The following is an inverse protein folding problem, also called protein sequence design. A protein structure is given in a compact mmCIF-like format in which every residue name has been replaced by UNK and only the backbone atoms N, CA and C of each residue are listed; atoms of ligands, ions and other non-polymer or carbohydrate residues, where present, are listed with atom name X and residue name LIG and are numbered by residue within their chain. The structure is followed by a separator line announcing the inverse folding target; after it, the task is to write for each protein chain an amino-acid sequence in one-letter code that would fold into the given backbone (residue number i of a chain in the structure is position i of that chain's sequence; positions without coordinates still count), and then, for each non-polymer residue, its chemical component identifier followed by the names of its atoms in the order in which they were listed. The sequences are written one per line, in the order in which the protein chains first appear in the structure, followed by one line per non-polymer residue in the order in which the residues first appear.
data_IF_740186507645
#
_entry.id   IF_740186507645
#
_cell.length_a   1.000
_cell.length_b   1.000
_cell.length_c   1.000
_cell.angle_alpha   90.00
_cell.angle_beta   90.00
_cell.angle_gamma   90.00
#
_symmetry.space_group_name_H-M   'P 1'
#
loop_
_entity.id
_entity.type
_entity.pdbx_description
1 polymer ?
#
# COMPACT_ATOMS: atom_id res chain seq x y z
N UNK A 1 -3.37 2.15 5.67
CA UNK A 1 -3.84 1.12 6.71
C UNK A 1 -5.03 1.64 7.50
N UNK A 2 -5.88 1.37 8.39
CA UNK A 2 -6.80 1.49 9.34
C UNK A 2 -5.83 1.88 10.72
N UNK A 3 -5.34 0.61 10.89
CA UNK A 3 -4.60 0.69 11.85
C UNK A 3 -3.74 2.11 12.30
N UNK A 4 -3.77 2.77 11.64
CA UNK A 4 -2.62 3.66 11.24
C UNK A 4 -1.20 3.70 11.71
N UNK A 5 -0.34 2.57 11.91
CA UNK A 5 0.70 2.71 12.49
C UNK A 5 1.68 3.38 12.19
N UNK A 6 1.83 3.55 10.45
CA UNK A 6 3.14 4.69 10.06
C UNK A 6 2.70 5.93 10.41
N UNK A 7 1.62 6.25 10.55
CA UNK A 7 1.06 7.79 11.55
C UNK A 7 1.93 7.82 13.27
N UNK A 8 1.28 6.80 13.64
CA UNK A 8 1.78 7.04 14.85
C UNK A 8 3.42 6.59 14.85
N UNK A 9 4.22 5.87 13.90
CA UNK A 9 5.77 5.61 13.80
C UNK A 9 6.25 6.79 13.05
N UNK A 10 5.72 7.80 12.90
CA UNK A 10 6.45 8.93 12.24
C UNK A 10 5.56 10.37 13.21
N UNK A 11 5.26 9.87 14.40
CA UNK A 11 5.01 10.81 15.81
C UNK A 11 3.60 11.34 15.51
N UNK A 12 2.63 11.21 14.58
CA UNK A 12 1.72 12.00 14.87
C UNK A 12 0.51 11.49 14.96
N UNK A 13 -0.21 12.36 15.69
CA UNK A 13 -1.95 11.46 16.57
C UNK A 13 -2.88 11.08 15.37
N UNK A 14 -3.28 9.96 15.83
CA UNK A 14 -4.47 9.19 14.86
C UNK A 14 -5.86 10.00 15.37
N UNK A 15 -6.38 11.65 14.53
CA UNK A 15 -7.68 11.88 14.94
C UNK A 15 -8.19 11.84 14.16
N UNK A 16 -9.63 11.44 14.34
CA UNK A 16 -10.53 11.18 13.80
C UNK A 16 -11.08 12.51 12.58
N UNK A 17 -11.44 12.68 11.56
CA UNK A 17 -11.73 13.10 10.51
C UNK A 17 -10.43 14.10 10.03
N UNK A 18 -9.09 14.13 10.03
CA UNK A 18 -8.05 14.02 9.61
C UNK A 18 -7.09 13.59 8.92
N UNK A 19 -7.92 12.28 8.56
CA UNK A 19 -6.93 11.30 8.12
C UNK A 19 -7.57 11.34 6.19
N UNK A 20 -7.45 9.81 5.64
CA UNK A 20 -7.92 9.93 4.35
C UNK A 20 -9.09 9.06 3.75
N UNK A 21 -9.85 8.79 5.31
CA UNK A 21 -11.19 8.05 4.53
C UNK A 21 -12.09 9.01 4.26
N UNK A 22 -12.27 10.81 4.70
CA UNK A 22 -13.33 12.11 4.02
C UNK A 22 -12.98 11.79 2.91
N UNK A 23 -11.90 12.11 2.15
CA UNK A 23 -11.15 12.18 0.64
C UNK A 23 -11.36 11.26 0.19
N UNK A 24 -11.22 10.12 0.12
CA UNK A 24 -11.62 8.51 -0.62
C UNK A 24 -13.59 8.38 -0.31
N UNK A 25 -13.91 9.23 0.58
CA UNK A 25 -15.45 8.15 0.34
C UNK A 25 -16.24 9.97 -0.33
N UNK A 26 -16.02 10.89 0.47
CA UNK A 26 -16.87 12.29 -0.63
C UNK A 26 -16.10 12.69 -1.29
N UNK A 27 -14.80 12.36 -1.94
CA UNK A 27 -13.92 13.20 -3.13
C UNK A 27 -13.93 14.59 -2.40
N UNK A 28 -13.69 14.77 -0.79
CA UNK A 28 -12.85 15.80 -0.53
C UNK A 28 -11.59 16.30 -1.08
N UNK A 29 -10.93 17.80 -0.94
CA UNK A 29 -9.36 17.37 -1.54
C UNK A 29 -8.37 16.88 -0.28
N UNK A 30 -7.58 15.54 -0.97
CA UNK A 30 -6.97 15.33 -0.64
C UNK A 30 -5.57 15.99 0.09
N UNK A 31 -4.95 17.09 -0.34
CA UNK A 31 -4.43 18.19 -0.06
C UNK A 31 -4.23 18.57 0.88
N UNK A 32 -5.51 18.99 1.65
CA UNK A 32 -6.23 19.03 2.84
C UNK A 32 -5.53 18.43 4.10
N UNK A 33 -5.06 17.43 3.80
CA UNK A 33 -4.61 16.27 5.02
C UNK A 33 -3.38 16.37 4.38
N UNK A 34 -2.33 16.98 4.21
CA UNK A 34 -1.55 16.97 3.90
C UNK A 34 -0.69 17.22 5.25
N UNK A 35 0.24 17.15 6.00
CA UNK A 35 0.94 16.71 7.39
C UNK A 35 2.23 17.17 7.20
N UNK A 36 3.39 18.56 7.33
CA UNK A 36 4.76 17.81 7.33
C UNK A 36 5.17 17.03 8.29
N UNK A 37 5.94 16.38 8.24
CA UNK A 37 7.13 15.26 9.11
C UNK A 37 7.64 16.02 9.74
N UNK A 38 8.27 15.38 10.80
CA UNK A 38 9.46 16.07 11.51
C UNK A 38 10.82 15.90 10.44
N UNK A 39 10.78 15.23 9.24
CA UNK A 39 11.82 14.84 8.68
C UNK A 39 11.79 15.53 7.48
N UNK A 40 12.86 16.09 6.60
CA UNK A 40 12.68 16.80 5.49
C UNK A 40 12.70 15.94 4.88
N UNK A 41 11.68 17.26 3.60
CA UNK A 41 10.82 16.29 2.20
C UNK A 41 10.13 15.24 2.42
N UNK A 42 9.65 15.16 4.24
CA UNK A 42 8.59 13.90 4.44
C UNK A 42 7.23 14.61 4.65
N UNK A 43 6.35 14.49 3.89
CA UNK A 43 5.06 14.78 3.94
C UNK A 43 4.03 13.36 4.60
N UNK A 44 3.02 13.83 5.09
CA UNK A 44 1.98 12.23 5.71
C UNK A 44 0.60 12.92 5.81
N UNK A 45 0.18 11.79 4.65
CA UNK A 45 -1.20 12.16 4.82
C UNK A 45 -1.68 10.72 6.00
N UNK A 46 -2.13 11.19 7.27
CA UNK A 46 -2.68 10.46 8.09
C UNK A 46 -3.46 9.33 8.02
N UNK A 47 -4.11 7.96 8.54
CA UNK A 47 -4.85 7.09 8.70
C UNK A 47 -5.46 7.60 10.47
N UNK A 48 -6.33 6.90 9.93
CA UNK A 48 -7.43 6.89 11.25
C UNK A 48 -8.79 5.70 11.02
N UNK A 49 -8.80 5.28 12.40
CA UNK A 49 -9.58 3.95 12.54
C UNK A 49 -11.03 3.70 11.99
N UNK A 50 -11.75 5.40 11.49
CA UNK A 50 -12.85 5.06 10.77
C UNK A 50 -12.47 5.06 9.17
N UNK A 51 -11.35 4.87 8.65
CA UNK A 51 -10.98 4.35 7.57
C UNK A 51 -11.53 2.63 7.65
N UNK A 52 -11.89 2.10 8.38
CA UNK A 52 -12.07 0.46 8.34
C UNK A 52 -13.46 0.19 7.94
N UNK A 53 -14.27 0.97 7.83
CA UNK A 53 -15.60 1.57 7.59
C UNK A 53 -15.79 1.41 6.06
N UNK A 54 -14.64 2.47 5.37
CA UNK A 54 -14.80 2.70 4.11
C UNK A 54 -15.00 1.61 3.32
N UNK A 55 -14.34 0.69 3.77
CA UNK A 55 -14.86 -0.94 2.71
C UNK A 55 -16.13 -0.83 3.03
N UNK A 56 -16.76 -0.78 3.52
CA UNK A 56 -18.32 -1.43 3.59
C UNK A 56 -19.09 0.03 2.44
N UNK A 57 -18.91 1.04 3.00
CA UNK A 57 -19.50 1.97 2.34
C UNK A 57 -18.79 2.38 0.62
N UNK A 58 -17.43 1.89 0.30
CA UNK A 58 -16.80 2.24 -0.95
C UNK A 58 -17.82 1.23 -1.96
N UNK A 59 -18.48 0.17 -1.12
CA UNK A 59 -19.03 -1.17 -2.28
C UNK A 59 -19.73 -0.69 -2.86
N UNK A 60 -20.28 0.33 -2.29
CA UNK A 60 -21.91 0.86 -2.72
C UNK A 60 -22.01 2.32 -3.84
N UNK A 61 -20.78 2.02 -3.44
CA UNK A 61 -20.51 3.72 -5.04
C UNK A 61 -20.10 3.13 -5.91
N UNK A 62 -19.94 3.91 -6.95
CA UNK A 62 -19.68 4.08 -8.74
C UNK A 62 -18.08 4.92 -8.46
N UNK A 63 -17.55 3.67 -8.90
CA UNK A 63 -15.91 3.26 -9.50
C UNK A 63 -15.05 3.47 -8.08
N UNK A 64 -15.46 2.80 -7.38
CA UNK A 64 -15.46 3.07 -5.86
C UNK A 64 -13.57 1.78 -5.68
N UNK A 65 -13.00 1.37 -7.16
CA UNK A 65 -11.96 0.99 -7.27
C UNK A 65 -10.60 1.93 -7.49
N UNK A 66 -11.22 2.95 -8.42
CA UNK A 66 -10.62 4.07 -8.71
C UNK A 66 -10.53 5.40 -7.81
N UNK A 67 -10.97 5.58 -6.34
CA UNK A 67 -11.19 6.57 -5.59
C UNK A 67 -9.80 7.17 -5.43
N UNK A 68 -8.82 6.89 -4.62
CA UNK A 68 -7.90 6.94 -4.50
C UNK A 68 -7.31 7.15 -5.32
N UNK A 69 -6.79 6.76 -6.55
CA UNK A 69 -6.14 7.30 -7.63
C UNK A 69 -6.85 8.49 -7.98
N UNK A 70 -8.30 9.06 -8.16
CA UNK A 70 -8.56 9.74 -8.23
C UNK A 70 -8.11 11.37 -7.32
N UNK A 71 -8.50 10.80 -6.26
CA UNK A 71 -7.94 11.84 -5.16
C UNK A 71 -6.22 12.09 -4.83
N UNK A 72 -5.34 11.62 -5.43
CA UNK A 72 -4.04 11.54 -5.71
C UNK A 72 -3.22 12.40 -6.86
N UNK A 73 -4.36 12.70 -7.72
CA UNK A 73 -3.62 13.32 -8.91
C UNK A 73 -3.23 14.77 -8.62
N UNK A 74 -4.59 15.45 -7.37
CA UNK A 74 -4.43 16.82 -7.29
C UNK A 74 -3.04 16.71 -5.91
N UNK A 75 -2.56 16.01 -6.01
CA UNK A 75 -1.20 15.86 -4.57
C UNK A 75 -0.21 16.06 -5.67
N UNK A 76 -0.01 15.23 -6.62
CA UNK A 76 1.00 15.05 -7.52
C UNK A 76 1.43 16.30 -8.20
N UNK A 77 0.09 17.45 -8.57
CA UNK A 77 0.26 19.09 -8.82
C UNK A 77 0.51 19.44 -8.19
N UNK A 78 0.04 20.03 -7.39
CA UNK A 78 0.19 20.50 -6.22
C UNK A 78 1.37 20.77 -4.82
N UNK A 79 1.98 19.62 -5.20
CA UNK A 79 3.45 19.70 -4.25
C UNK A 79 4.54 19.28 -4.82
N UNK A 80 4.85 18.51 -5.94
CA UNK A 80 5.98 18.14 -7.13
C UNK A 80 6.30 16.81 -6.67
N UNK A 81 5.37 16.36 -5.71
CA UNK A 81 6.26 15.03 -5.35
C UNK A 81 6.51 14.20 -6.57
N UNK A 82 8.06 13.49 -5.92
CA UNK A 82 8.81 12.89 -6.58
C UNK A 82 8.07 11.34 -6.42
N UNK A 83 7.54 10.73 -4.91
CA UNK A 83 7.22 9.33 -4.81
C UNK A 83 6.32 9.98 -3.91
N UNK A 84 5.17 8.68 -3.73
CA UNK A 84 3.93 8.73 -2.58
C UNK A 84 3.93 7.59 -2.32
N UNK A 85 4.59 6.88 -0.77
CA UNK A 85 4.24 5.71 -0.42
C UNK A 85 3.08 5.40 -0.01
N UNK A 86 2.55 4.24 -0.22
CA UNK A 86 1.01 3.92 0.14
C UNK A 86 0.79 2.57 1.27
N UNK A 87 0.83 3.22 2.72
CA UNK A 87 0.82 1.75 3.90
C UNK A 87 -0.79 1.12 3.26
N UNK A 88 -1.02 0.01 3.01
CA UNK A 88 -1.91 -0.88 3.28
C UNK A 88 -2.06 -1.64 4.41
N UNK A 89 -3.28 -2.19 4.53
CA UNK A 89 -3.46 -3.31 5.32
C UNK A 89 -2.68 -4.71 4.35
N UNK A 90 -2.64 -5.72 5.80
CA UNK A 90 -2.46 -6.86 4.95
C UNK A 90 -3.43 -7.81 4.24
N UNK A 91 -4.63 -7.50 4.19
CA UNK A 91 -5.72 -7.83 3.48
C UNK A 91 -5.88 -7.49 1.93
N UNK A 92 -6.38 -8.07 1.32
CA UNK A 92 -6.76 -7.66 -0.40
C UNK A 92 -8.25 -7.03 0.18
N UNK A 93 -8.67 -6.36 0.69
CA UNK A 93 -10.04 -5.48 0.80
C UNK A 93 -10.15 -4.58 0.10
N UNK A 94 -11.05 -3.82 -0.36
CA UNK A 94 -11.19 -3.20 -0.89
C UNK A 94 -10.08 -1.71 -0.73
N UNK A 95 -9.88 -1.37 0.44
CA UNK A 95 -8.27 -0.54 0.40
C UNK A 95 -7.35 -0.39 0.18
N UNK A 96 -6.85 -2.21 -0.24
CA UNK A 96 -5.62 -2.57 -0.72
C UNK A 96 -5.91 -2.45 -2.39
N UNK A 97 -7.36 -2.90 -3.03
CA UNK A 97 -7.60 -2.98 -4.05
C UNK A 97 -7.46 -0.92 -4.95
N UNK A 98 -8.32 -0.42 -3.72
CA UNK A 98 -7.88 0.88 -4.17
C UNK A 98 -6.11 1.86 -3.90
N UNK A 99 -5.26 1.17 -3.59
CA UNK A 99 -4.12 1.09 -3.60
C UNK A 99 -3.18 0.62 -4.75
N UNK A 100 -3.75 -0.68 -5.18
CA UNK A 100 -3.06 -1.42 -6.44
C UNK A 100 -3.84 -0.46 -7.52
N UNK A 101 -4.58 0.10 -7.37
CA UNK A 101 -5.27 0.58 -8.91
C UNK A 101 -4.75 2.11 -8.98
N UNK A 102 -4.14 3.23 -8.19
CA UNK A 102 -3.42 4.02 -7.89
C UNK A 102 -2.26 4.22 -7.78
N UNK A 103 -1.40 2.71 -7.74
CA UNK A 103 -0.07 2.98 -7.66
C UNK A 103 0.89 2.06 -8.91
N UNK A 104 2.14 2.53 -9.17
CA UNK A 104 2.63 2.39 -10.45
C UNK A 104 3.60 1.06 -9.84
N UNK A 105 4.07 0.98 -8.38
CA UNK A 105 5.07 -0.31 -8.32
C UNK A 105 4.25 -0.72 -7.10
N UNK A 106 4.32 -2.08 -6.49
CA UNK A 106 3.47 -2.83 -5.59
C UNK A 106 5.16 -3.36 -5.13
N UNK A 107 5.57 -2.72 -3.74
CA UNK A 107 6.50 -3.64 -2.72
C UNK A 107 5.64 -4.82 -2.07
N UNK A 108 6.27 -5.48 -1.77
CA UNK A 108 5.72 -7.04 -1.13
C UNK A 108 6.67 -7.15 0.16
N UNK A 109 6.38 -6.64 1.64
CA UNK A 109 6.96 -6.95 2.40
C UNK A 109 6.63 -8.59 3.14
N UNK A 110 7.76 -9.43 3.20
CA UNK A 110 7.13 -10.79 2.86
C UNK A 110 7.90 -11.24 4.61
N UNK A 111 7.48 -12.33 4.81
CA UNK A 111 7.90 -12.36 6.16
C UNK A 111 8.89 -14.00 6.43
N UNK A 112 9.73 -14.20 6.56
CA UNK A 112 10.28 -15.55 6.17
C UNK A 112 9.81 -16.59 6.86
N UNK A 113 8.32 -17.41 6.16
CA UNK A 113 7.14 -18.01 6.37
C UNK A 113 6.95 -19.23 5.92
N UNK A 114 6.27 -20.41 6.13
CA UNK A 114 5.94 -21.59 5.54
C UNK A 114 4.95 -20.83 4.20
N UNK A 115 3.77 -20.01 4.43
CA UNK A 115 3.41 -19.82 3.96
C UNK A 115 3.19 -18.45 2.83
N UNK A 116 4.72 -18.10 2.95
CA UNK A 116 5.37 -16.29 2.50
C UNK A 116 5.12 -16.92 0.71
N UNK A 117 4.89 -17.68 0.53
CA UNK A 117 5.18 -18.43 -1.46
C UNK A 117 4.00 -18.30 -1.95
N UNK A 118 2.93 -18.80 -1.18
CA UNK A 118 1.48 -18.91 -1.41
C UNK A 118 0.88 -17.54 -1.44
N UNK A 119 1.13 -16.76 -0.54
CA UNK A 119 0.44 -15.27 -0.66
C UNK A 119 1.20 -14.00 -1.39
N UNK A 120 3.10 -14.62 -1.54
CA UNK A 120 3.16 -13.89 -2.71
C UNK A 120 2.59 -14.63 -4.00
N UNK A 121 2.40 -15.49 -4.74
CA UNK A 121 1.56 -16.12 -5.81
C UNK A 121 0.06 -15.66 -5.53
N UNK A 122 -0.54 -15.23 -4.70
CA UNK A 122 -1.73 -14.26 -4.78
C UNK A 122 -1.76 -13.40 -5.33
N UNK A 123 -0.79 -12.63 -4.75
CA UNK A 123 -0.88 -10.75 -5.04
C UNK A 123 -0.59 -10.57 -6.22
N UNK A 124 0.57 -11.65 -6.94
CA UNK A 124 0.90 -11.69 -8.43
C UNK A 124 -0.04 -11.32 -9.16
N UNK A 125 -1.05 -12.63 -8.94
CA UNK A 125 -2.33 -12.60 -9.95
C UNK A 125 -3.04 -11.72 -9.89
N UNK A 126 -2.99 -10.91 -8.19
CA UNK A 126 -4.06 -9.37 -8.33
C UNK A 126 -3.13 -9.06 -9.46
N UNK A 127 -2.52 -8.59 -9.81
CA UNK A 127 -2.13 -7.76 -10.56
C UNK A 127 -2.05 -7.83 -11.63
N UNK A 128 -1.88 -9.28 -12.47
CA UNK A 128 -2.03 -9.76 -13.86
C UNK A 128 -3.40 -9.62 -14.08
N UNK A 129 -4.33 -9.93 -13.15
CA UNK A 129 -5.98 -9.38 -13.06
C UNK A 129 -5.98 -8.14 -13.32
N UNK A 130 -5.71 -7.08 -12.99
CA UNK A 130 -5.45 -5.43 -12.83
C UNK A 130 -5.56 -5.31 -13.97
N UNK A 131 -4.41 -5.51 -14.95
CA UNK A 131 -4.00 -5.46 -16.05
C UNK A 131 -4.86 -6.30 -17.18
N UNK A 132 -5.15 -7.52 -16.96
CA UNK A 132 -5.65 -7.78 -17.98
C UNK A 132 -7.44 -6.87 -18.06
N UNK A 133 -7.81 -6.74 -17.25
CA UNK A 133 -8.85 -5.95 -16.73
C UNK A 133 -8.84 -4.64 -17.12
N UNK A 134 -7.36 -3.91 -17.62
CA UNK A 134 -7.21 -2.18 -18.30
C UNK A 134 -7.42 -1.42 -16.88
N UNK A 135 -7.64 -1.92 -15.63
CA UNK A 135 -7.94 -1.10 -14.88
C UNK A 135 -6.62 -0.25 -13.83
N UNK A 136 -5.69 -1.28 -14.11
CA UNK A 136 -4.18 -0.73 -13.74
C UNK A 136 -2.86 -1.27 -14.45
N UNK A 137 -3.16 -0.88 -15.74
CA UNK A 137 -1.84 -1.78 -16.83
C UNK A 137 -0.41 -1.14 -16.76
N UNK A 138 -0.10 -0.30 -15.47
CA UNK A 138 1.22 0.05 -15.19
C UNK A 138 1.39 -0.31 -14.25
N UNK A 139 0.58 -1.13 -13.53
CA UNK A 139 0.78 -1.59 -12.20
C UNK A 139 2.26 -2.45 -12.16
N UNK A 140 3.32 -2.87 -11.76
CA UNK A 140 4.44 -3.85 -12.11
C UNK A 140 4.64 -3.80 -9.86
N UNK A 141 5.46 -5.50 -10.00
CA UNK A 141 5.95 -5.64 -8.97
C UNK A 141 7.16 -5.06 -8.63
N UNK A 142 7.69 -3.96 -7.81
CA UNK A 142 8.42 -3.16 -8.09
C UNK A 142 9.78 -3.77 -6.98
N UNK A 143 9.49 -4.61 -5.91
CA UNK A 143 10.44 -5.66 -5.68
C UNK A 143 9.42 -6.46 -4.20
N UNK A 144 10.64 -6.97 -3.49
CA UNK A 144 10.37 -8.33 -2.35
C UNK A 144 11.55 -7.92 -1.09
N UNK A 145 10.80 -7.17 -0.05
CA UNK A 145 11.56 -7.02 1.40
C UNK A 145 11.09 -8.34 2.20
N UNK A 146 12.26 -8.59 2.10
CA UNK A 146 12.33 -10.01 3.39
C UNK A 146 11.99 -9.47 4.50
N UNK A 147 11.67 -10.11 5.72
CA UNK A 147 11.17 -9.03 7.13
C UNK A 147 11.24 -10.00 7.71
N UNK A 148 11.57 -10.04 9.35
CA UNK A 148 11.77 -10.79 10.26
C UNK A 148 12.58 -11.97 9.97
N UNK A 149 13.20 -11.94 8.90
CA UNK A 149 14.78 -12.54 8.40
C UNK A 149 15.53 -13.19 9.76
N UNK A 150 15.64 -14.28 9.96
CA UNK A 150 16.49 -15.14 10.85
C UNK A 150 17.32 -16.13 10.48
N UNK A 151 18.94 -15.84 10.06
CA UNK A 151 20.09 -16.16 9.51
C UNK A 151 19.92 -17.56 9.81
N UNK A 152 19.75 -18.16 11.49
CA UNK A 152 20.12 -19.27 12.45
C UNK A 152 18.76 -20.35 11.82
N UNK A 153 18.05 -19.57 11.08
CA UNK A 153 16.95 -21.16 11.28
C UNK A 153 16.94 -21.03 9.40
N UNK A 154 16.64 -23.21 9.26
CA UNK A 154 16.52 -23.40 8.19
C UNK A 154 15.49 -22.41 6.92
N UNK A 155 14.62 -21.96 8.06
CA UNK A 155 13.23 -22.21 7.47
C UNK A 155 13.12 -20.18 6.90
N UNK A 156 14.20 -19.94 7.63
CA UNK A 156 14.37 -18.47 6.27
C UNK A 156 15.13 -18.87 5.73
N UNK A 157 16.03 -19.07 5.62
CA UNK A 157 16.69 -19.50 4.17
C UNK A 157 16.24 -20.15 3.26
N UNK A 158 15.25 -21.59 3.76
CA UNK A 158 14.83 -21.99 2.32
C UNK A 158 13.47 -21.06 1.72
N UNK A 159 12.91 -20.19 2.69
CA UNK A 159 12.11 -18.86 2.28
C UNK A 159 12.61 -18.33 1.21
N UNK A 160 14.12 -17.90 1.79
CA UNK A 160 14.57 -16.50 1.20
C UNK A 160 15.74 -17.55 -0.41
N UNK A 161 15.23 -18.61 -0.18
CA UNK A 161 15.90 -19.47 -1.65
C UNK A 161 14.98 -19.49 -2.49
N UNK A 162 13.50 -19.76 -2.02
CA UNK A 162 12.48 -19.80 -3.03
C UNK A 162 12.41 -18.29 -3.94
N UNK A 163 12.31 -17.06 -3.09
CA UNK A 163 12.27 -15.97 -3.17
C UNK A 163 13.63 -15.71 -4.51
N UNK A 164 14.85 -16.12 -4.01
CA UNK A 164 15.76 -15.78 -4.66
C UNK A 164 15.58 -16.35 -6.80
N UNK A 165 14.87 -18.16 -6.55
CA UNK A 165 14.41 -18.37 -7.30
C UNK A 165 13.45 -18.39 -8.09
N UNK A 166 12.79 -17.59 -7.86
CA UNK A 166 11.33 -17.29 -8.84
C UNK A 166 11.53 -16.13 -8.87
N UNK A 167 12.21 -14.94 -7.88
CA UNK A 167 12.18 -13.35 -8.22
C UNK A 167 13.17 -12.91 -7.82
N UNK A 168 14.26 -13.65 -8.36
CA UNK A 168 15.61 -12.77 -8.15
C UNK A 168 16.29 -11.55 -8.36
N UNK A 169 15.43 -10.57 -9.44
CA UNK A 169 15.70 -9.49 -10.37
C UNK A 169 14.84 -9.14 -9.42
N UNK A 170 13.87 -9.33 -8.17
CA UNK A 170 12.72 -8.38 -7.74
C UNK A 170 13.41 -8.10 -5.94
N UNK A 171 14.07 -9.27 -5.56
CA UNK A 171 14.27 -9.73 -4.54
C UNK A 171 15.62 -8.50 -3.77
N UNK A 172 15.00 -7.51 -2.44
CA UNK A 172 15.77 -6.77 -2.39
C UNK A 172 17.04 -7.44 -1.36
N UNK A 173 18.31 -7.49 -1.57
CA UNK A 173 19.59 -7.69 -0.91
C UNK A 173 19.26 -6.71 0.34
N UNK A 174 19.31 -6.80 1.95
CA UNK A 174 19.42 -6.55 2.90
C UNK A 174 20.24 -7.03 3.14
#
# INVERSE_FOLDING_TARGET
DPQANATSCLGLEKKSGFGVYEPLLNGTNLADRVISSRRKNLWVIPSELDLAAAELELSSQSEYLIKLRSSLLSLKENYGLQVILIDCPPTLGLLSMNALCAADFLIVTLQSEYLAMEGLGQITGVIEKLKQADINPRLNLGGIVMTMYDSRTRLSYEVWQEVNRYYADKAFRT
#
